data_IF_006839394233
#
_entry.id   IF_006839394233
#
_cell.length_a   1.000
_cell.length_b   1.000
_cell.length_c   1.000
_cell.angle_alpha   90.00
_cell.angle_beta   90.00
_cell.angle_gamma   90.00
#
_symmetry.space_group_name_H-M   'P 1'
#
loop_
_entity.id
_entity.type
_entity.pdbx_description
1 polymer ?
#
# COMPACT_ATOMS: atom_id res chain seq x y z
N UNK A 1 14.58 10.78 -5.37
CA UNK A 1 15.30 9.58 -5.38
C UNK A 1 14.09 8.54 -5.72
N UNK A 2 14.95 7.64 -5.93
CA UNK A 2 14.26 6.50 -5.83
C UNK A 2 14.25 5.10 -5.13
N UNK A 3 13.48 5.05 -4.26
CA UNK A 3 13.37 3.81 -3.50
C UNK A 3 13.23 2.18 -4.15
N UNK A 4 14.05 1.61 -3.72
CA UNK A 4 14.18 0.51 -4.41
C UNK A 4 13.94 -1.04 -3.10
N UNK A 5 13.51 -2.22 -3.14
CA UNK A 5 13.90 -3.14 -2.48
C UNK A 5 14.64 -3.52 -1.60
N UNK A 6 15.53 -2.62 -2.15
CA UNK A 6 17.59 -3.72 -1.53
C UNK A 6 17.72 -2.52 -0.36
N UNK A 7 17.23 -1.11 -0.97
CA UNK A 7 16.95 0.12 0.13
C UNK A 7 16.58 0.15 1.69
N UNK A 8 15.11 -1.37 1.38
CA UNK A 8 15.03 -1.58 2.91
C UNK A 8 15.51 -2.05 3.29
N UNK A 9 15.86 -1.66 5.10
CA UNK A 9 16.50 -2.78 6.30
C UNK A 9 15.15 -3.37 7.15
N UNK A 10 15.84 -4.64 6.65
CA UNK A 10 14.57 -5.76 7.84
C UNK A 10 14.72 -5.44 8.78
N UNK A 11 15.97 -4.54 9.56
CA UNK A 11 16.05 -4.93 11.13
C UNK A 11 15.31 -3.43 11.78
N UNK A 12 15.11 -2.55 10.96
CA UNK A 12 14.38 -0.92 10.90
C UNK A 12 12.92 -1.98 11.00
N UNK A 13 12.55 -2.86 10.23
CA UNK A 13 11.23 -2.70 10.41
C UNK A 13 10.63 -3.82 11.95
N UNK A 14 11.63 -4.59 11.98
CA UNK A 14 11.51 -5.53 12.78
C UNK A 14 11.36 -4.75 14.04
N UNK A 15 12.33 -3.77 14.14
CA UNK A 15 12.18 -3.05 15.45
C UNK A 15 11.00 -2.11 15.26
N UNK A 16 10.64 -1.63 14.54
CA UNK A 16 8.90 -0.89 14.96
C UNK A 16 7.84 -1.48 15.20
N UNK A 17 7.40 -0.66 15.89
CA UNK A 17 6.05 -0.63 16.04
C UNK A 17 4.99 -0.80 15.23
N UNK A 18 5.05 0.13 14.46
CA UNK A 18 4.55 0.72 13.32
C UNK A 18 5.04 1.65 12.49
N UNK A 19 4.79 0.21 11.13
CA UNK A 19 5.00 0.81 9.87
C UNK A 19 4.29 1.71 8.68
N UNK A 20 3.84 3.13 8.76
CA UNK A 20 3.21 4.10 7.78
C UNK A 20 3.53 4.19 6.28
N UNK A 21 2.97 3.74 5.52
CA UNK A 21 3.10 3.39 4.47
C UNK A 21 1.85 4.43 3.66
N UNK A 22 2.08 5.18 2.15
CA UNK A 22 1.59 5.76 1.76
C UNK A 22 1.08 5.54 0.45
N UNK A 23 0.20 5.19 0.32
CA UNK A 23 -0.76 4.88 -1.13
C UNK A 23 -0.15 5.08 -2.66
N UNK A 24 0.50 6.58 -2.81
CA UNK A 24 1.07 7.17 -3.52
C UNK A 24 2.66 6.51 -3.90
N UNK A 25 3.05 5.92 -2.51
CA UNK A 25 4.41 5.39 -3.24
C UNK A 25 3.92 3.61 -3.71
N UNK A 26 3.18 3.07 -3.92
CA UNK A 26 2.62 1.88 -4.72
C UNK A 26 2.53 2.47 -6.09
N UNK A 27 2.31 3.43 -6.41
CA UNK A 27 1.86 4.14 -7.98
C UNK A 27 2.79 3.78 -9.01
N UNK A 28 4.03 3.94 -8.52
CA UNK A 28 5.44 3.43 -9.58
C UNK A 28 6.16 2.68 -9.36
N UNK A 29 6.86 1.97 -9.82
CA UNK A 29 8.03 1.16 -9.46
C UNK A 29 9.43 2.25 -9.59
N UNK A 30 10.53 1.86 -9.21
CA UNK A 30 10.48 0.63 -8.29
C UNK A 30 10.03 0.87 -6.14
N UNK A 31 9.30 2.19 -6.07
CA UNK A 31 8.86 2.61 -5.15
C UNK A 31 7.61 1.42 -4.60
N UNK A 32 6.69 0.79 -5.61
CA UNK A 32 5.67 -0.06 -5.54
C UNK A 32 6.49 -1.43 -4.60
N UNK A 33 7.84 -1.92 -5.34
CA UNK A 33 8.18 -3.21 -5.05
C UNK A 33 8.56 -3.14 -3.71
N UNK A 34 9.22 -1.76 -3.35
CA UNK A 34 9.98 -1.36 -2.12
C UNK A 34 8.63 -1.51 -0.56
N UNK A 35 8.06 -1.14 -1.08
CA UNK A 35 6.85 -1.32 -0.02
C UNK A 35 6.10 -2.23 0.01
N UNK A 36 5.70 -2.89 -1.14
CA UNK A 36 5.63 -4.71 -0.84
C UNK A 36 6.46 -5.47 0.03
N UNK A 37 7.60 -5.01 0.03
CA UNK A 37 8.77 -5.68 1.15
C UNK A 37 9.05 -4.94 2.32
N UNK A 38 8.30 -4.08 2.72
CA UNK A 38 8.30 -3.28 4.04
C UNK A 38 7.06 -4.19 4.64
N UNK A 39 5.85 -4.43 3.81
CA UNK A 39 4.56 -5.15 3.83
C UNK A 39 4.94 -6.68 4.34
N UNK A 40 6.14 -7.08 3.47
CA UNK A 40 6.32 -8.89 4.19
C UNK A 40 7.33 -8.92 5.12
N UNK A 41 8.35 -7.95 5.67
CA UNK A 41 9.30 -7.58 6.71
C UNK A 41 8.06 -7.86 7.87
N UNK A 42 7.58 -6.29 7.53
CA UNK A 42 6.51 -6.54 8.97
C UNK A 42 5.73 -7.54 9.10
N UNK A 43 4.83 -8.71 8.44
CA UNK A 43 4.13 -9.58 8.26
C UNK A 43 5.34 -10.88 9.02
N UNK A 44 6.67 -10.65 8.49
CA UNK A 44 7.61 -11.33 9.04
C UNK A 44 7.67 -11.51 10.47
N UNK A 45 7.68 -9.71 11.38
CA UNK A 45 7.95 -9.42 12.74
C UNK A 45 6.94 -8.86 13.46
N UNK A 46 5.95 -9.32 13.12
CA UNK A 46 4.42 -9.14 13.44
C UNK A 46 4.58 -7.11 13.53
N UNK A 47 5.30 -6.70 12.70
CA UNK A 47 5.05 -5.19 12.93
C UNK A 47 3.83 -4.65 12.60
N UNK A 48 3.36 -3.88 12.75
CA UNK A 48 1.73 -3.57 12.06
C UNK A 48 2.18 -2.58 11.21
N UNK A 49 1.00 -2.61 10.03
CA UNK A 49 1.05 -1.50 9.25
C UNK A 49 -0.10 -1.04 9.14
N UNK A 50 0.52 0.46 8.83
CA UNK A 50 -0.74 1.62 8.65
C UNK A 50 -0.60 2.03 7.19
N UNK A 51 -1.91 2.06 6.57
CA UNK A 51 -2.11 2.35 5.17
C UNK A 51 -2.64 3.52 4.77
N UNK A 52 -2.34 4.51 4.73
CA UNK A 52 -2.68 6.11 4.09
C UNK A 52 -2.97 5.89 2.45
N UNK A 53 -4.26 5.73 2.87
CA UNK A 53 -4.48 5.65 1.14
C UNK A 53 -4.31 6.54 0.22
N UNK A 54 -4.30 7.88 0.66
CA UNK A 54 -3.46 9.10 -0.30
C UNK A 54 -3.72 8.73 -1.90
N UNK A 55 -4.84 8.73 -2.56
CA UNK A 55 -5.03 8.42 -3.38
C UNK A 55 -4.48 9.35 -4.09
N UNK A 56 -3.68 9.86 -5.51
CA UNK A 56 -3.33 10.67 -6.57
C UNK A 56 -3.66 9.85 -8.15
N UNK A 57 -4.57 10.57 -8.88
CA UNK A 57 -5.17 9.97 -10.15
C UNK A 57 -3.49 9.70 -10.98
N UNK A 58 -2.91 10.80 -11.11
CA UNK A 58 -1.11 11.19 -11.80
C UNK A 58 -0.79 10.11 -11.66
N UNK A 59 -0.06 9.29 -10.78
CA UNK A 59 0.64 7.98 -10.72
C UNK A 59 0.08 6.65 -11.01
N UNK A 60 -0.88 6.45 -11.42
CA UNK A 60 -1.75 5.33 -12.17
C UNK A 60 -2.37 5.07 -13.46
N UNK A 61 -2.02 4.06 -13.96
CA UNK A 61 -2.84 4.18 -15.27
C UNK A 61 -3.89 4.33 -15.86
N UNK A 62 -4.88 3.60 -15.23
CA UNK A 62 -6.37 3.95 -14.73
C UNK A 62 -6.78 3.38 -12.96
N UNK A 63 -7.73 3.76 -13.20
CA UNK A 63 -8.70 3.26 -11.83
C UNK A 63 -9.23 2.17 -11.35
N UNK A 64 -8.94 1.13 -11.99
CA UNK A 64 -9.04 -0.68 -12.12
C UNK A 64 -7.18 -1.01 -11.46
N UNK A 65 -6.45 -0.76 -11.86
CA UNK A 65 -4.72 -0.69 -11.59
C UNK A 65 -5.02 -0.06 -10.23
N UNK A 66 -5.31 0.93 -9.60
CA UNK A 66 -5.15 1.53 -8.65
C UNK A 66 -5.74 0.57 -7.83
N UNK A 67 -7.22 0.18 -7.65
CA UNK A 67 -8.07 -0.45 -7.27
C UNK A 67 -7.88 -1.91 -6.81
N UNK A 68 -6.85 -2.78 -7.79
CA UNK A 68 -7.06 -3.89 -7.66
C UNK A 68 -5.65 -3.80 -6.85
N UNK A 69 -4.46 -2.57 -6.71
CA UNK A 69 -3.40 -2.38 -6.04
C UNK A 69 -3.52 -2.35 -4.28
N UNK A 70 -4.90 -1.58 -4.04
CA UNK A 70 -5.19 -0.87 -2.92
C UNK A 70 -6.08 -1.65 -2.41
N UNK A 71 -6.26 -2.98 -2.79
CA UNK A 71 -7.09 -4.23 -2.79
C UNK A 71 -6.55 -5.07 -2.12
N UNK A 72 -5.11 -5.23 -2.44
CA UNK A 72 -3.91 -6.11 -2.21
C UNK A 72 -3.17 -5.85 -1.25
N UNK A 73 -3.50 -4.18 -0.64
CA UNK A 73 -2.68 -3.56 0.65
C UNK A 73 -3.26 -4.05 1.54
N UNK A 74 -4.51 -3.82 1.39
CA UNK A 74 -5.51 -3.60 2.43
C UNK A 74 -6.17 -5.06 3.51
N UNK A 75 -5.82 -5.75 2.56
CA UNK A 75 -5.96 -7.30 2.55
C UNK A 75 -4.77 -7.04 3.71
N UNK A 76 -3.87 -6.91 4.13
CA UNK A 76 -2.50 -6.98 4.74
C UNK A 76 -1.86 -5.87 5.80
N UNK A 77 -2.94 -4.46 5.61
CA UNK A 77 -2.90 -3.60 6.46
C UNK A 77 -3.61 -3.96 7.83
N UNK A 78 -3.02 -3.39 8.84
CA UNK A 78 -3.73 -3.61 9.99
C UNK A 78 -4.71 -2.13 10.73
N UNK A 79 -4.27 -0.84 10.30
CA UNK A 79 -4.90 0.24 9.91
C UNK A 79 -4.82 0.79 8.70
N UNK A 80 -6.35 1.24 8.65
CA UNK A 80 -6.65 1.92 7.10
C UNK A 80 -7.04 3.23 7.21
N UNK A 81 -6.39 4.40 6.65
CA UNK A 81 -6.46 5.43 6.94
C UNK A 81 -7.01 6.12 5.30
N UNK A 82 -8.29 6.92 5.99
CA UNK A 82 -8.52 7.51 3.95
C UNK A 82 -9.91 8.02 4.22
N UNK A 83 -10.32 9.14 3.32
CA UNK A 83 -11.37 9.78 3.44
C UNK A 83 -12.61 8.77 2.47
N UNK A 84 -13.59 9.49 2.46
CA UNK A 84 -14.88 8.39 1.78
C UNK A 84 -14.32 8.13 -0.08
N UNK A 85 -14.13 9.54 -0.25
CA UNK A 85 -13.23 8.97 -1.67
C UNK A 85 -12.49 8.18 -1.96
N UNK A 86 -11.96 7.95 -1.10
CA UNK A 86 -10.54 7.16 -1.33
C UNK A 86 -10.78 5.70 -1.32
N UNK A 87 -11.70 5.40 -0.56
CA UNK A 87 -12.54 4.33 0.13
C UNK A 87 -13.26 3.65 -1.34
N UNK A 88 -14.38 4.52 -1.32
CA UNK A 88 -14.81 4.52 -3.02
C UNK A 88 -13.62 4.22 -4.02
N UNK A 89 -12.71 4.67 -4.49
CA UNK A 89 -11.52 3.83 -5.01
C UNK A 89 -11.20 2.44 -4.72
N UNK A 90 -10.82 2.25 -4.08
CA UNK A 90 -10.66 0.86 -3.06
C UNK A 90 -11.55 -0.24 -3.64
N UNK A 91 -13.17 -0.04 -3.47
CA UNK A 91 -14.22 -0.63 -3.54
C UNK A 91 -14.28 -0.98 -5.22
N UNK A 92 -13.72 -0.05 -5.79
CA UNK A 92 -14.64 0.27 -7.49
C UNK A 92 -14.34 -1.31 -8.20
N UNK A 93 -12.98 -1.74 -7.91
CA UNK A 93 -13.15 -3.38 -8.12
C UNK A 93 -14.27 -4.78 -7.59
N UNK A 94 -14.52 -4.01 -6.65
CA UNK A 94 -15.45 -5.36 -5.86
C UNK A 94 -16.78 -5.11 -6.05
N UNK A 95 -16.93 -3.54 -6.35
CA UNK A 95 -18.37 -3.13 -7.02
C UNK A 95 -18.97 -3.45 -8.22
N UNK A 96 -17.74 -3.58 -9.19
CA UNK A 96 -18.09 -3.67 -10.48
C UNK A 96 -18.15 -5.58 -10.21
N UNK A 97 -17.64 -6.42 -9.71
CA UNK A 97 -17.27 -7.75 -9.93
C UNK A 97 -18.82 -7.94 -9.27
N UNK A 98 -19.63 -7.26 -7.92
CA UNK A 98 -20.54 -7.83 -7.71
C UNK A 98 -22.33 -7.46 -8.88
N UNK A 99 -21.38 -7.08 -10.15
CA UNK A 99 -22.62 -6.75 -11.08
C UNK A 99 -22.89 -8.08 -11.79
#
# INVERSE_FOLDING_TARGET
>A
MLITPEDIQEEFVAKAQYVLLSGTAFSMEPSRSAMFQIINYAKKHDTKVVLDIDYRPFGWNDLEEASRCYQTICRQADIIIGNREEFDVVEHTTMLGNK
#
